data_IF_464451076170
#
_entry.id   IF_464451076170
#
_cell.length_a   1.000
_cell.length_b   1.000
_cell.length_c   1.000
_cell.angle_alpha   90.00
_cell.angle_beta   90.00
_cell.angle_gamma   90.00
#
_symmetry.space_group_name_H-M   'P 1'
#
loop_
_entity.id
_entity.type
_entity.pdbx_description
1 polymer ?
#
# COMPACT_ATOMS: atom_id res chain seq x y z
N UNK A 1 -8.24 -24.37 -23.83
CA UNK A 1 -6.73 -23.85 -23.97
C UNK A 1 -6.55 -24.20 -22.77
N UNK A 2 -5.76 -25.78 -22.15
CA UNK A 2 -5.37 -25.70 -21.02
C UNK A 2 -4.20 -25.80 -20.60
N UNK A 3 -4.21 -24.15 -20.07
CA UNK A 3 -2.79 -23.50 -19.49
C UNK A 3 -1.99 -24.87 -18.66
N UNK A 4 -1.35 -25.57 -18.71
CA UNK A 4 -0.29 -26.48 -17.95
C UNK A 4 0.61 -25.03 -16.73
N UNK A 5 0.33 -25.35 -16.15
CA UNK A 5 0.92 -24.25 -15.12
C UNK A 5 2.15 -25.35 -14.23
N UNK A 6 3.23 -25.95 -14.88
CA UNK A 6 4.29 -26.54 -14.06
C UNK A 6 4.96 -25.41 -13.08
N UNK A 7 3.93 -25.26 -11.83
CA UNK A 7 5.03 -24.34 -10.94
C UNK A 7 5.91 -25.81 -9.69
N UNK A 8 7.37 -25.05 -9.91
CA UNK A 8 8.22 -25.74 -9.16
C UNK A 8 7.84 -25.77 -7.97
N UNK A 9 7.48 -25.91 -6.78
CA UNK A 9 6.81 -25.37 -5.38
C UNK A 9 7.93 -25.81 -4.55
N UNK A 10 9.17 -25.99 -4.72
CA UNK A 10 10.35 -27.08 -3.97
C UNK A 10 11.70 -25.53 -4.54
N UNK A 11 11.46 -24.67 -5.05
CA UNK A 11 12.19 -23.64 -5.33
C UNK A 11 12.00 -22.57 -4.22
N UNK A 12 12.54 -21.86 -3.69
CA UNK A 12 12.58 -20.55 -2.45
C UNK A 12 11.81 -19.55 -2.93
N UNK A 13 10.97 -19.52 -1.98
CA UNK A 13 10.12 -18.28 -2.69
C UNK A 13 8.87 -18.68 -3.35
N UNK A 14 9.01 -19.06 -4.53
CA UNK A 14 7.46 -19.67 -5.42
C UNK A 14 6.16 -19.52 -4.29
N UNK A 15 6.60 -21.04 -3.38
CA UNK A 15 5.18 -20.96 -2.46
C UNK A 15 4.93 -19.41 -2.03
N UNK A 16 5.72 -18.82 -1.16
CA UNK A 16 5.22 -17.34 -0.68
C UNK A 16 4.95 -16.44 -1.22
N UNK A 17 5.46 -16.33 -2.91
CA UNK A 17 5.11 -15.50 -3.83
C UNK A 17 3.30 -15.89 -4.28
N UNK A 18 3.22 -17.69 -4.42
CA UNK A 18 1.82 -17.67 -4.77
C UNK A 18 0.86 -17.32 -3.67
N UNK A 19 1.21 -17.72 -2.64
CA UNK A 19 -0.01 -17.31 -1.26
C UNK A 19 -0.35 -15.63 -1.33
N UNK A 20 0.74 -14.56 -1.63
CA UNK A 20 1.03 -13.82 -1.60
C UNK A 20 -0.22 -13.24 -2.71
N UNK A 21 -0.35 -13.74 -3.60
CA UNK A 21 -0.87 -13.43 -5.22
C UNK A 21 -2.34 -13.97 -4.55
N UNK A 22 -2.14 -14.91 -4.16
CA UNK A 22 -3.65 -15.54 -3.77
C UNK A 22 -4.50 -14.99 -2.67
N UNK A 23 -3.45 -13.96 -1.53
CA UNK A 23 -3.85 -13.13 -0.77
C UNK A 23 -4.74 -12.14 -1.18
N UNK A 24 -3.93 -11.36 -2.42
CA UNK A 24 -4.20 -10.38 -2.98
C UNK A 24 -5.30 -10.49 -4.30
N UNK A 25 -5.43 -11.27 -4.56
CA UNK A 25 -6.80 -11.63 -5.25
C UNK A 25 -7.81 -12.10 -4.62
N UNK A 26 -7.85 -12.66 -3.38
CA UNK A 26 -8.99 -13.10 -2.33
C UNK A 26 -9.35 -10.93 -1.81
N UNK A 27 -8.73 -10.49 -1.54
CA UNK A 27 -9.11 -9.30 -0.65
C UNK A 27 -9.42 -8.25 -1.98
N UNK A 28 -9.02 -8.26 -3.03
CA UNK A 28 -9.75 -7.42 -4.19
C UNK A 28 -11.24 -7.87 -4.69
N UNK A 29 -11.44 -9.56 -4.81
CA UNK A 29 -12.55 -10.34 -5.13
C UNK A 29 -13.30 -9.12 -3.75
N UNK A 30 -13.10 -9.40 -2.68
CA UNK A 30 -14.11 -8.97 -1.20
C UNK A 30 -14.37 -7.75 -1.37
N UNK A 31 -13.65 -6.71 -1.81
CA UNK A 31 -13.34 -5.27 -2.07
C UNK A 31 -14.48 -4.79 -3.59
N UNK A 32 -14.15 -5.80 -4.48
CA UNK A 32 -15.36 -5.59 -5.67
C UNK A 32 -16.58 -6.08 -5.47
N UNK A 33 -16.97 -7.19 -4.05
CA UNK A 33 -18.43 -7.39 -3.90
C UNK A 33 -18.90 -6.53 -2.41
N UNK A 34 -17.95 -5.91 -2.07
CA UNK A 34 -18.64 -5.38 -0.98
C UNK A 34 -18.68 -3.87 -1.78
N UNK A 35 -18.24 -3.20 -2.80
CA UNK A 35 -18.73 -2.57 -3.63
C UNK A 35 -19.74 -2.54 -4.30
N UNK A 36 -20.17 -3.67 -4.85
CA UNK A 36 -21.31 -4.29 -5.07
C UNK A 36 -22.61 -3.85 -4.55
N UNK A 37 -22.45 -4.51 -3.01
CA UNK A 37 -22.94 -4.86 -1.68
C UNK A 37 -23.36 -3.49 -1.59
N UNK A 38 -22.96 -2.47 -1.08
CA UNK A 38 -22.89 -0.72 -0.89
C UNK A 38 -23.64 0.02 -2.32
N UNK A 39 -24.24 -0.67 -3.35
CA UNK A 39 -25.38 -0.20 -4.40
C UNK A 39 -26.37 -0.40 -3.56
N UNK A 40 -26.99 -0.94 -2.81
CA UNK A 40 -28.00 -1.13 -2.29
C UNK A 40 -28.33 -0.87 -0.88
N UNK A 41 -29.62 -0.22 -0.92
CA UNK A 41 -30.25 0.97 0.65
C UNK A 41 -30.17 0.14 1.94
N UNK A 42 -30.59 -1.15 1.56
CA UNK A 42 -30.58 -2.46 3.12
C UNK A 42 -30.32 -3.61 2.94
N UNK A 43 -29.71 -4.29 3.69
CA UNK A 43 -29.30 -5.14 3.99
C UNK A 43 -30.07 -6.53 2.83
N UNK A 44 -31.71 -6.70 3.38
CA UNK A 44 -32.46 -7.74 2.96
C UNK A 44 -32.32 -7.24 1.02
N UNK A 45 -32.01 -6.33 0.69
CA UNK A 45 -32.09 -5.86 -0.63
C UNK A 45 -30.84 -6.21 -1.18
N UNK A 46 -29.81 -5.77 -0.68
CA UNK A 46 -28.39 -6.73 -1.20
C UNK A 46 -27.99 -7.84 -0.87
N UNK A 47 -29.06 -8.94 -0.09
CA UNK A 47 -28.87 -10.81 -0.04
C UNK A 47 -29.71 -10.73 -1.66
N UNK A 48 -30.46 -10.30 -1.66
CA UNK A 48 -31.98 -10.60 -3.28
C UNK A 48 -31.01 -10.45 -4.57
N UNK A 49 -30.13 -9.48 -3.94
CA UNK A 49 -29.34 -9.16 -5.28
C UNK A 49 -27.77 -9.69 -5.77
N UNK A 50 -27.71 -10.79 -5.78
CA UNK A 50 -26.54 -11.53 -5.49
C UNK A 50 -25.70 -11.44 -6.93
N UNK A 51 -24.42 -10.46 -7.34
CA UNK A 51 -23.67 -10.54 -8.23
C UNK A 51 -23.20 -11.94 -8.98
N UNK A 52 -23.61 -12.28 -10.65
CA UNK A 52 -23.42 -13.23 -11.24
C UNK A 52 -21.98 -14.14 -11.09
N UNK A 53 -21.16 -13.32 -10.44
CA UNK A 53 -19.67 -13.83 -9.89
C UNK A 53 -19.95 -14.74 -8.83
N UNK A 54 -20.48 -14.52 -7.96
CA UNK A 54 -20.79 -15.48 -6.77
C UNK A 54 -21.51 -16.43 -7.32
N UNK A 55 -21.04 -17.78 -7.11
CA UNK A 55 -21.81 -19.00 -7.28
C UNK A 55 -23.18 -19.52 -6.61
N UNK A 56 -22.49 -19.03 -5.23
CA UNK A 56 -23.38 -19.43 -4.20
C UNK A 56 -24.21 -18.56 -3.35
N UNK A 57 -25.30 -18.82 -3.46
CA UNK A 57 -26.63 -17.84 -2.48
C UNK A 57 -26.27 -17.96 -0.83
N UNK A 58 -26.07 -18.78 -1.12
CA UNK A 58 -25.94 -18.57 0.97
C UNK A 58 -24.10 -18.24 0.94
N UNK A 59 -23.55 -18.20 0.23
CA UNK A 59 -22.20 -17.73 0.36
C UNK A 59 -22.09 -16.38 0.09
N UNK A 60 -23.31 -15.38 -0.50
CA UNK A 60 -23.19 -14.35 -0.86
C UNK A 60 -24.15 -13.06 0.34
N UNK A 61 -24.70 -14.29 1.10
CA UNK A 61 -25.85 -13.74 2.24
C UNK A 61 -24.62 -13.51 3.47
N UNK A 62 -24.22 -14.59 3.70
CA UNK A 62 -22.84 -14.81 4.74
C UNK A 62 -21.92 -13.34 4.63
N UNK A 63 -22.05 -12.94 3.05
CA UNK A 63 -20.54 -12.05 2.67
C UNK A 63 -21.64 -10.53 3.10
N UNK A 64 -22.14 -10.42 3.04
CA UNK A 64 -23.82 -9.38 3.28
C UNK A 64 -23.53 -9.33 4.95
N UNK A 65 -24.03 -10.52 5.75
CA UNK A 65 -24.15 -10.13 6.67
C UNK A 65 -22.81 -9.69 7.60
N UNK A 66 -21.76 -10.16 6.84
CA UNK A 66 -19.98 -9.51 7.40
C UNK A 66 -20.22 -8.19 6.72
N UNK A 67 -20.48 -7.74 6.17
CA UNK A 67 -20.35 -6.27 5.42
C UNK A 67 -21.35 -5.63 6.38
N UNK A 68 -22.55 -5.95 6.54
CA UNK A 68 -23.17 -5.67 8.14
C UNK A 68 -22.29 -5.15 9.29
N UNK A 69 -21.79 -6.24 9.76
CA UNK A 69 -21.07 -6.44 10.99
C UNK A 69 -20.23 -5.10 11.59
N UNK A 70 -21.07 -4.88 12.98
CA UNK A 70 -20.33 -3.62 13.55
C UNK A 70 -18.74 -3.28 13.40
N UNK A 71 -17.78 -4.94 13.18
CA UNK A 71 -16.53 -4.78 13.38
C UNK A 71 -16.16 -4.50 12.02
N UNK A 72 -16.53 -4.98 10.98
CA UNK A 72 -15.82 -4.44 9.57
C UNK A 72 -16.89 -3.08 9.32
N UNK A 73 -17.67 -2.32 9.66
CA UNK A 73 -17.80 -0.91 9.38
C UNK A 73 -17.01 -0.22 10.73
N UNK A 74 -16.38 -0.35 11.39
CA UNK A 74 -16.26 0.22 12.19
C UNK A 74 -14.27 -0.09 11.60
N UNK A 75 -13.79 -1.16 11.03
CA UNK A 75 -12.70 -1.04 10.35
C UNK A 75 -12.28 -0.13 9.16
N UNK A 76 -13.43 -0.36 8.30
CA UNK A 76 -13.52 0.59 7.12
C UNK A 76 -13.80 1.54 7.17
N UNK A 77 -14.22 2.10 8.31
CA UNK A 77 -14.56 3.82 8.55
C UNK A 77 -13.58 4.29 9.28
N UNK A 78 -12.66 3.48 9.87
CA UNK A 78 -11.15 3.43 10.52
C UNK A 78 -10.78 4.16 9.42
N UNK A 79 -10.38 2.80 8.39
CA UNK A 79 -9.39 2.86 6.99
C UNK A 79 -9.60 3.95 6.21
N UNK A 80 -10.67 4.04 6.32
CA UNK A 80 -11.01 5.13 5.30
C UNK A 80 -10.68 6.67 6.10
N UNK A 81 -11.04 6.73 7.09
CA UNK A 81 -10.19 8.18 8.18
C UNK A 81 -8.88 8.26 7.90
N UNK A 82 -7.93 6.84 8.19
CA UNK A 82 -6.42 6.91 8.04
C UNK A 82 -5.87 7.34 6.56
N UNK A 83 -6.78 7.13 5.48
CA UNK A 83 -6.74 7.35 4.01
C UNK A 83 -6.45 8.44 3.84
N UNK A 84 -7.55 9.58 4.51
CA UNK A 84 -8.00 10.91 4.70
C UNK A 84 -6.91 11.68 5.07
N UNK A 85 -6.29 11.03 5.96
CA UNK A 85 -4.85 11.70 7.07
C UNK A 85 -3.97 11.66 6.38
N UNK A 86 -3.63 10.87 5.12
CA UNK A 86 -1.99 10.81 4.35
C UNK A 86 -2.07 11.93 3.96
N UNK A 87 -1.32 12.83 4.86
CA UNK A 87 -0.82 14.10 3.93
C UNK A 87 0.07 14.27 2.43
N UNK A 88 1.33 13.31 3.14
CA UNK A 88 2.36 13.39 1.67
C UNK A 88 2.39 11.75 0.78
N UNK A 89 1.68 11.87 -0.01
CA UNK A 89 1.39 10.33 -0.86
C UNK A 89 2.68 10.64 -1.68
N UNK A 90 3.11 9.15 -1.82
CA UNK A 90 4.60 8.97 -3.35
C UNK A 90 3.21 8.93 -4.29
N UNK A 91 4.26 9.47 -5.54
CA UNK A 91 3.55 9.68 -6.66
C UNK A 91 4.20 8.15 -7.63
N UNK A 92 5.20 7.23 -7.68
CA UNK A 92 5.96 6.26 -8.10
C UNK A 92 4.87 5.22 -8.86
N UNK A 93 3.36 5.04 -8.38
CA UNK A 93 2.37 4.30 -8.93
C UNK A 93 2.64 2.66 -8.13
N UNK A 94 3.24 2.11 -9.08
CA UNK A 94 3.48 0.23 -8.58
C UNK A 94 5.10 0.34 -8.66
N UNK A 95 5.87 1.03 -8.84
CA UNK A 95 7.53 0.84 -8.81
C UNK A 95 7.84 0.68 -7.38
N UNK A 96 7.98 -0.16 -7.05
CA UNK A 96 8.91 -0.30 -5.80
C UNK A 96 10.14 0.17 -5.49
N UNK A 97 10.15 1.09 -4.28
CA UNK A 97 11.17 1.87 -3.37
C UNK A 97 12.55 1.54 -4.58
N UNK A 98 12.54 0.01 -4.11
CA UNK A 98 14.23 -0.67 -3.65
C UNK A 98 14.32 -0.45 -5.66
N UNK A 99 13.43 -0.61 -6.28
CA UNK A 99 13.85 -0.15 -8.12
C UNK A 99 14.25 1.39 -8.41
N UNK A 100 13.72 2.40 -7.66
CA UNK A 100 14.12 3.68 -7.45
C UNK A 100 14.98 4.05 -7.06
N UNK A 101 15.76 3.16 -5.35
CA UNK A 101 16.57 3.87 -5.34
C UNK A 101 17.39 2.50 -6.09
N UNK A 102 18.10 1.77 -6.65
CA UNK A 102 18.78 1.00 -7.18
C UNK A 102 19.07 2.18 -8.78
N UNK A 103 17.74 2.54 -9.41
CA UNK A 103 18.31 3.30 -10.56
C UNK A 103 18.83 4.57 -9.97
N UNK A 104 18.53 5.18 -9.33
CA UNK A 104 19.10 6.15 -8.47
C UNK A 104 20.99 6.11 -8.03
N UNK A 105 21.17 4.62 -7.64
CA UNK A 105 22.23 4.61 -7.09
C UNK A 105 23.68 4.26 -8.08
N UNK A 106 22.73 3.77 -9.11
CA UNK A 106 23.31 3.56 -10.50
C UNK A 106 23.67 4.28 -11.11
N UNK A 107 22.95 5.62 -11.01
CA UNK A 107 22.91 6.74 -12.19
C UNK A 107 23.97 7.60 -11.57
N UNK A 108 24.63 7.93 -9.76
CA UNK A 108 25.13 8.37 -9.61
C UNK A 108 26.44 7.72 -8.74
N UNK A 109 26.89 6.39 -8.68
CA UNK A 109 27.59 5.66 -8.47
C UNK A 109 27.99 5.53 -7.39
N UNK A 110 26.65 5.97 -6.50
CA UNK A 110 26.97 5.24 -4.60
C UNK A 110 25.65 5.31 -4.15
N UNK A 111 25.24 5.26 -2.62
CA UNK A 111 24.27 4.54 -2.20
C UNK A 111 23.20 6.00 -1.95
N UNK A 112 22.29 5.46 -3.11
CA UNK A 112 20.64 6.21 -3.01
C UNK A 112 21.11 6.81 -1.37
N UNK A 113 20.43 8.02 -0.94
CA UNK A 113 20.01 8.53 0.38
C UNK A 113 18.93 8.63 0.29
N UNK A 114 18.47 8.62 1.67
CA UNK A 114 17.19 8.52 2.02
C UNK A 114 16.49 9.61 1.69
N UNK A 115 16.95 10.79 1.54
CA UNK A 115 16.01 12.13 1.55
C UNK A 115 16.32 12.62 -0.06
N UNK A 116 17.55 11.70 -1.12
CA UNK A 116 16.98 11.72 -2.87
C UNK A 116 16.04 10.62 -2.75
N UNK A 117 15.77 9.41 -2.18
CA UNK A 117 14.82 8.59 -2.39
C UNK A 117 13.68 9.41 -1.91
N UNK A 118 13.32 10.25 -0.54
CA UNK A 118 12.27 10.67 -0.59
C UNK A 118 11.34 11.91 -1.11
N UNK A 119 12.60 12.77 -2.02
CA UNK A 119 12.13 13.76 -3.29
C UNK A 119 11.95 13.14 -4.70
N UNK A 120 12.54 11.97 -4.92
CA UNK A 120 12.53 10.92 -6.12
C UNK A 120 11.03 10.30 -6.11
N UNK A 121 10.39 10.14 -5.08
CA UNK A 121 9.21 9.26 -5.43
C UNK A 121 8.03 10.25 -4.63
N UNK A 122 8.66 11.60 -4.20
CA UNK A 122 6.88 12.67 -3.81
C UNK A 122 7.12 13.65 -4.71
N UNK A 123 8.59 14.04 -6.39
CA UNK A 123 8.66 15.21 -6.98
C UNK A 123 8.47 14.69 -7.94
N UNK A 124 7.59 15.18 -8.58
CA UNK A 124 7.86 14.70 -10.13
C UNK A 124 8.54 15.31 -11.45
N UNK A 125 8.48 14.37 -12.54
CA UNK A 125 9.53 14.83 -13.10
C UNK A 125 9.59 16.44 -13.61
N UNK A 126 8.76 16.95 -13.54
CA UNK A 126 8.60 18.78 -13.56
C UNK A 126 8.71 19.40 -12.66
N UNK A 127 9.26 19.15 -11.41
CA UNK A 127 9.38 19.67 -10.14
C UNK A 127 8.53 19.80 -9.31
N UNK A 128 7.31 19.81 -9.62
CA UNK A 128 6.13 18.97 -8.96
C UNK A 128 5.88 18.33 -7.85
N UNK A 129 5.98 18.63 -6.74
CA UNK A 129 5.96 17.43 -5.50
C UNK A 129 4.17 17.59 -5.46
N UNK A 130 4.44 16.69 -4.76
CA UNK A 130 3.12 15.40 -4.60
C UNK A 130 1.98 16.34 -3.64
N UNK A 131 2.45 17.30 -2.48
CA UNK A 131 1.52 17.87 -1.77
C UNK A 131 2.92 18.56 -1.08
N UNK A 132 1.88 20.32 -0.53
CA UNK A 132 2.73 20.79 0.22
C UNK A 132 3.40 20.35 1.55
N UNK A 133 2.70 19.79 1.90
CA UNK A 133 3.58 18.89 3.16
C UNK A 133 4.52 18.21 2.83
N UNK A 134 4.55 17.16 1.26
CA UNK A 134 5.58 16.65 1.42
C UNK A 134 6.92 17.46 0.72
N UNK A 135 6.98 18.54 0.23
CA UNK A 135 7.91 19.85 0.11
C UNK A 135 8.47 20.04 1.46
N UNK A 136 7.09 20.37 2.16
CA UNK A 136 7.77 20.86 3.45
C UNK A 136 8.84 19.57 4.32
N UNK A 137 8.23 18.38 4.27
CA UNK A 137 9.20 17.41 5.02
C UNK A 137 9.98 17.38 4.21
N UNK A 138 10.39 17.25 3.02
CA UNK A 138 11.57 17.49 2.56
C UNK A 138 12.79 18.39 3.27
N UNK A 139 12.00 19.93 3.18
CA UNK A 139 13.12 20.61 3.44
C UNK A 139 12.85 20.44 4.83
N UNK A 140 12.55 19.74 5.80
CA UNK A 140 12.58 19.45 7.24
C UNK A 140 14.11 18.28 7.44
N UNK A 141 14.04 17.10 6.01
CA UNK A 141 15.25 16.42 6.18
C UNK A 141 15.99 17.05 5.61
N UNK A 142 16.59 18.05 4.91
CA UNK A 142 17.23 18.47 4.56
C UNK A 142 18.31 19.36 5.71
N UNK A 143 17.20 20.03 6.56
CA UNK A 143 17.77 21.02 7.35
C UNK A 143 18.64 20.08 9.03
N UNK A 144 17.55 19.17 8.81
CA UNK A 144 18.57 18.12 9.72
C UNK A 144 19.68 17.39 9.38
N UNK A 145 19.47 16.94 8.45
CA UNK A 145 20.94 16.43 7.70
C UNK A 145 21.76 17.12 8.29
N UNK A 146 21.93 18.43 7.88
CA UNK A 146 22.93 19.62 7.86
C UNK A 146 23.05 19.86 9.59
N UNK A 147 22.39 20.00 10.36
CA UNK A 147 22.04 20.04 11.50
C UNK A 147 23.39 19.24 12.16
N UNK A 148 22.66 17.72 12.05
CA UNK A 148 23.62 16.33 12.20
C UNK A 148 24.73 16.57 12.25
N UNK A 149 25.58 17.20 10.79
CA UNK A 149 26.30 17.07 10.09
C UNK A 149 27.50 18.28 10.92
N UNK A 150 26.56 19.28 10.85
CA UNK A 150 27.43 20.52 11.88
C UNK A 150 27.46 19.91 13.45
N UNK A 151 26.74 19.99 14.25
CA UNK A 151 26.48 19.64 15.56
C UNK A 151 26.58 18.31 16.22
N UNK A 152 26.89 17.04 15.68
CA UNK A 152 27.40 15.79 16.20
C UNK A 152 26.90 15.35 17.12
N UNK A 153 24.85 15.28 16.89
CA UNK A 153 24.07 14.89 17.52
C UNK A 153 23.76 13.89 16.93
N UNK A 154 24.14 13.02 18.24
CA UNK A 154 23.47 11.28 18.13
C UNK A 154 22.00 11.38 17.32
N UNK A 155 21.62 10.07 16.19
CA UNK A 155 20.60 9.83 16.29
C UNK A 155 19.91 9.72 17.25
N UNK A 156 18.75 10.31 17.36
CA UNK A 156 17.60 10.12 18.51
C UNK A 156 17.31 8.73 18.96
N UNK A 157 17.63 7.79 20.21
CA UNK A 157 16.91 6.32 20.60
C UNK A 157 16.20 5.76 19.66
N UNK A 158 14.87 6.66 19.28
CA UNK A 158 13.79 6.09 18.39
C UNK A 158 14.06 5.82 16.89
N UNK A 159 15.49 6.35 16.77
CA UNK A 159 15.72 6.14 15.29
C UNK A 159 16.53 4.92 15.36
N UNK A 160 17.41 4.21 16.75
CA UNK A 160 17.81 2.99 16.66
C UNK A 160 17.24 1.83 15.92
N UNK A 161 15.71 1.58 16.14
CA UNK A 161 14.49 0.78 15.90
C UNK A 161 14.37 0.21 14.54
N UNK A 162 14.69 1.12 13.66
CA UNK A 162 14.70 1.13 12.58
C UNK A 162 15.91 0.36 11.60
N UNK A 163 16.99 0.24 11.88
CA UNK A 163 17.83 0.11 11.48
C UNK A 163 17.87 -1.46 11.36
N UNK A 164 16.72 -2.42 11.11
CA UNK A 164 16.90 -3.51 11.56
C UNK A 164 15.59 -4.39 10.47
N UNK A 165 15.06 -3.79 8.60
CA UNK A 165 14.77 -3.67 7.67
C UNK A 165 15.49 -4.39 6.92
#
# INVERSE_FOLDING_TARGET
MQIHMDVNMDKPGVKQCIIDRLKSSSRQQRYRLHQHYKKFANLQEAKRNKPAQVSDQQQWELLCDHFESPEFKNQSQANSNNRKKMRAKHITGRTPFTIIQNEISGQKGDDCDMIELYKSTHENVNGKWSSDVAKDNWELMVEKKEKYATEGIEKSEHYKKFDHW
#
